data_IF_556314620247
#
_entry.id   IF_556314620247
#
_cell.length_a   1.000
_cell.length_b   1.000
_cell.length_c   1.000
_cell.angle_alpha   90.00
_cell.angle_beta   90.00
_cell.angle_gamma   90.00
#
_symmetry.space_group_name_H-M   'P 1'
#
loop_
_entity.id
_entity.type
_entity.pdbx_description
1 polymer ?
#
# COMPACT_ATOMS: atom_id res chain seq x y z
N UNK A 1 13.43 -8.06 -7.62
CA UNK A 1 13.76 -7.07 -7.25
C UNK A 1 12.95 -6.67 -6.47
N UNK A 2 12.85 -6.20 -5.30
CA UNK A 2 11.22 -6.34 -4.06
C UNK A 2 11.14 -5.10 -3.48
N UNK A 3 10.16 -4.22 -4.35
CA UNK A 3 9.95 -3.06 -3.80
C UNK A 3 8.81 -2.58 -3.02
N UNK A 4 9.50 -2.05 -2.00
CA UNK A 4 8.21 -2.00 -0.64
C UNK A 4 7.11 -0.98 -0.92
N UNK A 5 5.65 -1.50 -0.34
CA UNK A 5 4.46 -0.53 -0.98
C UNK A 5 3.90 -0.32 0.39
N UNK A 6 4.20 0.82 0.30
CA UNK A 6 3.48 1.61 1.86
C UNK A 6 2.57 2.25 2.12
N UNK A 7 1.45 1.91 2.65
CA UNK A 7 0.12 3.01 3.10
C UNK A 7 0.89 4.44 3.97
N UNK A 8 1.03 5.15 3.39
CA UNK A 8 1.24 6.80 4.13
C UNK A 8 0.19 8.16 3.24
N UNK A 9 0.47 8.94 3.60
CA UNK A 9 0.13 10.17 3.54
C UNK A 9 -1.44 10.33 3.93
N UNK A 10 -1.88 11.54 4.53
CA UNK A 10 -3.37 11.77 4.69
C UNK A 10 -3.78 12.89 3.91
N UNK A 11 -5.19 13.47 3.86
CA UNK A 11 -5.55 14.61 2.93
C UNK A 11 -6.38 15.70 4.11
N UNK A 12 -6.15 15.47 4.98
CA UNK A 12 -6.32 16.31 6.27
C UNK A 12 -5.41 16.08 7.63
N UNK A 13 -4.63 17.70 7.78
CA UNK A 13 -3.87 17.23 8.78
C UNK A 13 -4.42 16.87 10.22
N UNK A 14 -4.05 15.88 11.03
CA UNK A 14 -4.68 15.88 12.71
C UNK A 14 -3.18 15.91 13.25
N UNK A 15 -3.54 17.39 14.09
CA UNK A 15 -2.66 18.30 14.76
C UNK A 15 -1.50 18.30 14.39
N UNK A 16 -0.57 18.51 15.50
CA UNK A 16 0.73 19.21 15.00
C UNK A 16 1.78 18.12 14.26
N UNK A 17 1.35 16.54 14.36
CA UNK A 17 2.61 15.30 14.35
C UNK A 17 2.53 14.64 12.84
N UNK A 18 0.95 15.21 12.25
CA UNK A 18 0.17 14.49 11.49
C UNK A 18 -0.08 15.50 10.15
N UNK A 19 0.78 15.81 9.40
CA UNK A 19 0.61 17.09 8.47
C UNK A 19 -0.31 16.58 6.66
N UNK A 20 -1.05 16.99 6.31
CA UNK A 20 -1.58 17.15 4.46
C UNK A 20 -0.19 17.09 3.87
N UNK A 21 0.74 17.05 3.81
CA UNK A 21 2.11 17.64 3.40
C UNK A 21 2.27 16.66 2.04
N UNK A 22 1.94 15.30 2.65
CA UNK A 22 2.22 14.38 1.61
C UNK A 22 0.99 13.21 1.01
N UNK A 23 0.39 13.38 -0.05
CA UNK A 23 -0.78 13.12 -0.26
C UNK A 23 -1.60 11.28 0.15
N UNK A 24 -2.48 10.91 0.89
CA UNK A 24 -2.44 9.38 0.60
C UNK A 24 -2.20 8.63 -0.82
N UNK A 25 -1.67 7.81 -0.31
CA UNK A 25 -1.81 6.58 -1.02
C UNK A 25 -1.26 5.19 -1.14
N UNK A 26 -0.47 4.53 -1.71
CA UNK A 26 0.23 3.66 -1.60
C UNK A 26 1.71 3.97 -2.33
N UNK A 27 2.54 4.55 -1.84
CA UNK A 27 3.69 4.57 -2.06
C UNK A 27 4.50 3.39 -2.61
N UNK A 28 5.51 3.15 -3.51
CA UNK A 28 6.27 2.43 -3.86
C UNK A 28 7.95 2.31 -4.19
N UNK A 29 8.94 2.49 -2.80
CA UNK A 29 10.06 2.54 -2.41
C UNK A 29 10.85 1.29 -3.24
N UNK A 30 12.12 1.82 -3.15
CA UNK A 30 12.95 0.34 -3.96
C UNK A 30 14.04 0.48 -3.01
N UNK A 31 14.55 -1.10 -2.55
CA UNK A 31 15.29 -1.47 -1.51
C UNK A 31 16.07 -0.43 -1.40
N UNK A 32 17.04 0.94 -1.97
CA UNK A 32 17.82 2.13 -1.85
C UNK A 32 17.04 2.78 -1.55
N UNK A 33 15.67 3.22 -1.03
CA UNK A 33 15.18 4.00 -0.59
C UNK A 33 14.33 5.29 -1.66
N UNK A 34 15.16 4.33 -2.82
CA UNK A 34 13.76 5.82 -3.85
C UNK A 34 12.98 5.85 -3.70
N UNK A 35 11.67 6.64 -4.23
CA UNK A 35 10.56 6.81 -4.36
C UNK A 35 10.58 6.88 -6.17
N UNK A 36 9.65 5.12 -6.26
CA UNK A 36 9.27 4.75 -7.77
C UNK A 36 7.83 5.30 -8.18
N UNK A 37 6.99 6.32 -7.24
CA UNK A 37 5.97 6.33 -8.12
C UNK A 37 5.01 6.43 -6.48
N UNK A 38 3.39 6.59 -6.50
CA UNK A 38 2.17 6.43 -5.98
C UNK A 38 0.91 6.30 -7.00
N UNK A 39 0.55 5.40 -5.48
CA UNK A 39 -1.31 4.55 -6.15
C UNK A 39 -1.84 5.30 -5.41
N UNK A 40 -2.42 6.45 -6.17
CA UNK A 40 -3.81 7.24 -5.25
C UNK A 40 -4.68 6.28 -4.03
N UNK A 41 -5.42 6.70 -3.36
CA UNK A 41 -6.40 5.94 -2.83
C UNK A 41 -7.07 7.47 -2.40
N UNK A 42 -8.37 7.53 -2.57
CA UNK A 42 -8.98 8.64 -2.23
C UNK A 42 -9.99 8.64 -0.88
N UNK A 43 -9.72 7.79 0.03
CA UNK A 43 -10.53 7.78 1.22
C UNK A 43 -9.38 7.40 2.25
N UNK A 44 -9.18 8.08 3.43
CA UNK A 44 -8.72 8.19 4.43
C UNK A 44 -9.19 7.85 5.38
N UNK A 45 -8.73 7.23 6.38
CA UNK A 45 -7.29 7.09 6.81
C UNK A 45 -6.40 5.98 6.14
N UNK A 46 -5.71 5.41 5.63
CA UNK A 46 -5.38 4.19 4.97
C UNK A 46 -4.16 4.01 6.28
N UNK A 47 -4.38 2.43 6.62
CA UNK A 47 -4.10 1.70 7.82
C UNK A 47 -3.08 0.44 7.15
N UNK A 48 -3.65 -0.03 6.43
CA UNK A 48 -2.70 -1.05 5.82
C UNK A 48 -2.76 -1.24 4.45
N UNK A 49 -2.08 -2.09 3.93
CA UNK A 49 -1.68 -2.47 2.72
C UNK A 49 -0.86 -4.24 2.75
N UNK A 50 -1.23 -4.79 1.89
CA UNK A 50 -1.20 -6.61 1.79
C UNK A 50 -0.72 -7.13 0.33
N UNK A 51 -0.03 -8.03 -0.38
CA UNK A 51 -0.43 -8.73 -1.10
C UNK A 51 -1.13 -10.14 -0.90
N UNK A 52 -2.01 -10.17 -1.88
CA UNK A 52 -2.93 -11.38 -1.83
C UNK A 52 -3.18 -12.09 -3.63
N UNK A 53 -4.06 -12.36 -3.50
CA UNK A 53 -4.95 -13.17 -4.76
C UNK A 53 -3.64 -14.45 -5.02
N UNK A 54 -4.36 -15.13 -5.89
CA UNK A 54 -3.98 -16.92 -5.91
C UNK A 54 -1.80 -16.50 -6.62
N UNK A 55 -2.04 -15.53 -7.59
CA UNK A 55 -0.35 -15.05 -8.03
C UNK A 55 0.15 -14.04 -7.05
N UNK A 56 -0.40 -13.32 -6.04
CA UNK A 56 0.29 -12.36 -5.10
C UNK A 56 0.62 -11.00 -5.97
N UNK A 57 -0.46 -10.91 -6.77
CA UNK A 57 -0.28 -9.38 -7.78
C UNK A 57 -1.80 -9.02 -7.30
N UNK A 58 -2.17 -8.89 -6.39
CA UNK A 58 -3.18 -8.68 -6.20
C UNK A 58 -3.13 -7.16 -4.68
N UNK A 59 -3.12 -5.90 -4.56
CA UNK A 59 -2.77 -5.49 -3.29
C UNK A 59 -4.35 -5.34 -3.27
N UNK A 60 -4.09 -5.29 -1.86
CA UNK A 60 -5.73 -4.79 -0.67
C UNK A 60 -5.14 -3.77 0.00
N UNK A 61 -5.90 -2.92 0.34
CA UNK A 61 -5.33 -1.60 1.29
C UNK A 61 -6.75 -1.03 1.37
N UNK A 62 -6.80 -1.35 3.05
CA UNK A 62 -7.69 -0.76 3.82
C UNK A 62 -7.70 0.70 4.11
N UNK A 63 -8.46 1.38 3.82
CA UNK A 63 -8.17 2.71 4.06
C UNK A 63 -9.92 3.61 4.23
N UNK A 64 -10.11 4.40 5.70
CA UNK A 64 -11.26 4.55 6.28
C UNK A 64 -11.94 3.03 6.15
N UNK A 65 -13.48 3.32 5.52
CA UNK A 65 -14.49 2.27 5.53
C UNK A 65 -14.34 1.10 4.77
N UNK A 66 -13.44 1.34 3.73
CA UNK A 66 -13.37 0.18 2.50
C UNK A 66 -12.17 -0.41 2.41
N UNK A 67 -12.36 -1.61 1.68
CA UNK A 67 -11.01 -2.10 0.76
C UNK A 67 -11.12 -2.10 0.03
N UNK A 68 -10.16 -1.65 -0.75
CA UNK A 68 -9.61 -1.20 -2.11
C UNK A 68 -8.70 -1.92 -2.59
N UNK A 69 -9.04 -2.58 -3.55
CA UNK A 69 -7.49 -3.57 -4.64
C UNK A 69 -7.32 -3.24 -6.04
N UNK A 70 -6.24 -3.26 -6.51
CA UNK A 70 -5.47 -3.11 -7.60
C UNK A 70 -4.55 -4.01 -8.16
N UNK A 71 -4.20 -4.57 -9.31
CA UNK A 71 -3.30 -5.65 -9.59
C UNK A 71 -1.89 -4.35 -10.17
N UNK A 72 -0.81 -5.64 -9.96
CA UNK A 72 0.42 -5.15 -9.86
C UNK A 72 1.30 -5.82 -10.77
N UNK A 73 1.92 -5.34 -11.95
CA UNK A 73 2.83 -6.79 -12.63
C UNK A 73 3.90 -7.38 -11.93
N UNK A 74 4.64 -7.07 -10.27
CA UNK A 74 5.28 -7.72 -10.31
C UNK A 74 4.48 -8.96 -8.85
N UNK A 75 4.93 -9.93 -8.73
CA UNK A 75 4.08 -10.63 -7.14
C UNK A 75 4.80 -10.15 -5.96
N UNK A 76 4.10 -9.73 -5.07
CA UNK A 76 4.56 -9.40 -3.80
C UNK A 76 5.32 -10.97 -2.77
N UNK A 77 5.67 -10.57 -1.66
CA UNK A 77 6.53 -11.93 -0.95
C UNK A 77 5.63 -12.55 0.04
N UNK A 78 6.02 -13.97 0.02
CA UNK A 78 5.33 -14.16 1.70
C UNK A 78 6.35 -15.60 2.28
N UNK A 79 6.74 -15.97 3.35
CA UNK A 79 7.13 -16.67 3.85
C UNK A 79 6.30 -17.89 4.30
N UNK A 80 5.27 -17.90 4.72
CA UNK A 80 4.54 -18.92 4.83
C UNK A 80 3.41 -18.67 3.95
N UNK A 81 2.97 -19.28 2.73
CA UNK A 81 2.05 -19.66 2.22
C UNK A 81 1.97 -21.10 2.41
N UNK A 82 0.61 -21.26 2.96
CA UNK A 82 -0.16 -22.75 3.12
C UNK A 82 -0.72 -22.57 1.98
N UNK A 83 -0.11 -23.71 0.83
CA UNK A 83 -0.74 -23.91 -0.62
C UNK A 83 -1.70 -24.71 0.08
N UNK A 84 -2.59 -24.42 -0.82
CA UNK A 84 -4.18 -25.10 -0.38
C UNK A 84 -4.57 -26.31 -0.98
N UNK A 85 -5.34 -27.13 0.35
CA UNK A 85 -5.30 -28.48 0.17
C UNK A 85 -6.31 -28.82 -0.91
#
# INVERSE_FOLDING_TARGET
>A
QGNLYIAAGISRSRGPHESGDIPPGIWVITPDGDVRGRIPIVEDVLTNVTFGGDDLKTLYVAAGKTLFTTRVEIPGWVVHRRNGS
#
